data_IF_187299629382
#
_entry.id   IF_187299629382
#
_cell.length_a   1.000
_cell.length_b   1.000
_cell.length_c   1.000
_cell.angle_alpha   90.00
_cell.angle_beta   90.00
_cell.angle_gamma   90.00
#
_symmetry.space_group_name_H-M   'P 1'
#
loop_
_entity.id
_entity.type
_entity.pdbx_description
1 polymer ?
#
# COMPACT_ATOMS: atom_id res chain seq x y z
N UNK A 1 -28.16 -20.55 26.09
CA UNK A 1 -27.41 -21.61 26.56
C UNK A 1 -26.30 -22.28 25.35
N UNK A 2 -25.52 -21.46 24.27
CA UNK A 2 -24.70 -22.30 23.79
C UNK A 2 -23.51 -21.20 23.71
N UNK A 3 -22.75 -21.14 24.78
CA UNK A 3 -21.88 -20.10 24.42
C UNK A 3 -20.73 -20.99 23.57
N UNK A 4 -20.73 -19.86 22.18
CA UNK A 4 -19.78 -20.07 21.08
C UNK A 4 -18.23 -19.52 21.86
N UNK A 5 -18.00 -20.33 22.61
CA UNK A 5 -16.16 -19.75 23.19
C UNK A 5 -15.42 -19.91 21.61
N UNK A 6 -15.72 -19.75 20.85
CA UNK A 6 -14.43 -19.48 19.51
C UNK A 6 -13.32 -19.40 20.02
N UNK A 7 -12.24 -20.27 19.67
CA UNK A 7 -10.92 -20.10 20.41
C UNK A 7 -10.58 -18.88 19.63
N UNK A 8 -10.97 -18.16 20.80
CA UNK A 8 -9.47 -16.58 20.12
C UNK A 8 -8.23 -16.97 19.62
N UNK A 9 -8.12 -16.10 18.71
CA UNK A 9 -6.71 -16.26 18.46
C UNK A 9 -5.88 -15.14 19.41
N UNK A 10 -4.73 -16.14 19.99
CA UNK A 10 -3.67 -15.06 20.94
C UNK A 10 -2.90 -14.32 20.22
N UNK A 11 -3.36 -13.21 19.99
CA UNK A 11 -2.29 -12.31 18.99
C UNK A 11 -2.02 -11.28 20.17
N UNK A 12 -1.33 -11.92 21.55
CA UNK A 12 -0.66 -10.88 22.16
C UNK A 12 0.64 -10.45 21.68
N UNK A 13 1.77 -11.30 21.68
CA UNK A 13 2.78 -11.70 20.90
C UNK A 13 2.74 -11.00 19.86
N UNK A 14 1.40 -10.83 18.84
CA UNK A 14 1.54 -10.10 17.82
C UNK A 14 1.24 -8.43 17.95
N UNK A 15 0.35 -8.22 18.77
CA UNK A 15 0.85 -6.84 18.66
C UNK A 15 1.45 -6.15 19.43
N UNK A 16 2.40 -7.00 20.54
CA UNK A 16 3.80 -6.04 21.02
C UNK A 16 4.56 -5.96 20.25
N UNK A 17 4.95 -7.11 18.88
CA UNK A 17 5.86 -7.48 17.85
C UNK A 17 5.35 -5.58 16.90
N UNK A 18 3.97 -5.75 16.49
CA UNK A 18 3.62 -4.79 15.48
C UNK A 18 3.87 -3.52 16.57
N UNK A 19 3.53 -3.28 17.75
CA UNK A 19 3.79 -2.19 18.32
C UNK A 19 5.05 -1.49 18.20
N UNK A 20 6.04 -2.60 18.28
CA UNK A 20 7.55 -2.24 18.74
C UNK A 20 7.83 -1.69 17.03
N UNK A 21 7.41 -2.44 15.90
CA UNK A 21 7.67 -1.91 15.08
C UNK A 21 7.48 -0.90 14.88
N UNK A 22 5.47 -0.09 14.75
CA UNK A 22 5.52 1.01 14.89
C UNK A 22 6.45 2.24 15.51
N UNK A 23 6.95 1.59 17.04
CA UNK A 23 7.26 2.83 17.87
C UNK A 23 8.36 2.79 17.13
N UNK A 24 9.31 2.09 16.64
CA UNK A 24 10.79 2.52 15.97
C UNK A 24 10.39 2.93 14.63
N UNK A 25 9.59 2.88 13.93
CA UNK A 25 9.03 3.85 12.69
C UNK A 25 9.00 5.23 12.90
N UNK A 26 8.18 5.08 14.09
CA UNK A 26 7.41 6.88 14.94
C UNK A 26 9.14 7.30 15.41
N UNK A 27 9.88 6.88 16.04
CA UNK A 27 11.37 6.95 16.40
C UNK A 27 12.12 7.81 15.13
N UNK A 28 11.60 7.73 14.26
CA UNK A 28 12.61 8.08 12.98
C UNK A 28 11.97 8.80 11.87
N UNK A 29 10.63 8.55 11.84
CA UNK A 29 9.72 9.44 11.23
C UNK A 29 8.32 9.99 11.57
N UNK A 30 8.21 11.55 11.86
CA UNK A 30 7.11 12.27 12.81
C UNK A 30 5.95 12.57 12.03
N UNK A 31 5.23 12.11 12.59
CA UNK A 31 3.56 12.99 12.00
C UNK A 31 2.83 12.04 10.61
N UNK A 32 3.56 10.73 10.69
CA UNK A 32 3.08 9.73 9.67
C UNK A 32 2.42 8.37 10.42
N UNK A 33 2.03 8.47 11.52
CA UNK A 33 1.26 7.33 12.37
C UNK A 33 -0.09 6.97 11.18
N UNK A 34 -0.74 7.57 10.76
CA UNK A 34 -1.43 6.79 9.87
C UNK A 34 -1.13 6.41 8.59
N UNK A 35 -0.40 7.09 7.88
CA UNK A 35 0.56 6.18 6.88
C UNK A 35 1.02 5.00 7.01
N UNK A 36 1.71 4.78 7.80
CA UNK A 36 2.42 4.05 8.71
C UNK A 36 1.46 2.51 9.02
N UNK A 37 0.29 3.32 9.42
CA UNK A 37 -0.86 2.06 9.14
C UNK A 37 -1.02 1.25 8.57
N UNK A 38 -1.60 2.06 7.40
CA UNK A 38 -1.75 1.84 6.12
C UNK A 38 -1.04 1.29 5.05
N UNK A 39 0.31 1.72 5.20
CA UNK A 39 1.17 0.53 4.44
C UNK A 39 1.29 -0.52 5.31
N UNK A 40 1.23 -0.99 6.37
CA UNK A 40 1.20 -2.01 7.05
C UNK A 40 0.13 -3.01 7.03
N UNK A 41 -1.19 -2.23 7.17
CA UNK A 41 -2.43 -2.77 6.62
C UNK A 41 -2.31 -3.72 5.19
N UNK A 42 -2.02 -2.60 4.50
CA UNK A 42 -1.69 -3.23 2.48
C UNK A 42 -0.73 -4.04 3.04
N UNK A 43 0.31 -4.90 3.30
CA UNK A 43 1.55 -5.30 3.34
C UNK A 43 1.02 -7.02 3.51
N UNK A 44 0.00 -6.56 5.07
CA UNK A 44 -0.39 -8.03 5.67
C UNK A 44 -1.79 -8.25 4.72
N UNK A 45 -2.46 -7.37 3.75
CA UNK A 45 -3.23 -8.14 2.98
C UNK A 45 -3.00 -8.10 1.35
N UNK A 46 -1.51 -8.15 1.39
CA UNK A 46 -1.18 -8.80 0.22
C UNK A 46 -1.27 -7.82 -1.13
N UNK A 47 -1.46 -6.28 -0.63
CA UNK A 47 -1.61 -5.43 -1.47
C UNK A 47 -0.42 -4.43 -1.90
N UNK A 48 -0.90 -3.77 -2.97
CA UNK A 48 0.03 -2.64 -3.29
C UNK A 48 -0.29 -1.20 -2.79
N UNK A 49 0.58 -0.41 -2.73
CA UNK A 49 0.01 0.94 -2.38
C UNK A 49 0.71 2.26 -3.40
N UNK A 50 -0.25 2.88 -3.64
CA UNK A 50 0.37 4.27 -4.34
C UNK A 50 0.38 5.88 -3.40
N UNK A 51 1.81 6.01 -3.29
CA UNK A 51 2.30 7.54 -1.96
C UNK A 51 2.10 8.62 -3.18
N UNK A 52 0.91 9.11 -3.39
CA UNK A 52 0.99 10.39 -4.06
C UNK A 52 1.68 11.91 -2.80
N UNK A 53 2.75 12.42 -3.03
CA UNK A 53 2.91 13.52 -2.00
C UNK A 53 3.68 14.56 -3.11
N UNK A 54 4.12 15.49 -2.24
CA UNK A 54 5.06 16.46 -2.49
C UNK A 54 6.71 15.79 -2.24
N UNK A 55 7.66 16.18 -2.63
CA UNK A 55 9.19 16.28 -2.42
C UNK A 55 9.08 16.55 -1.15
N UNK A 56 10.34 15.31 -0.09
CA UNK A 56 10.64 15.77 0.57
C UNK A 56 9.71 15.29 2.03
N UNK A 57 8.90 14.58 1.88
CA UNK A 57 7.84 13.72 2.96
C UNK A 57 8.22 12.65 3.35
N UNK A 58 9.80 11.97 3.09
CA UNK A 58 10.23 11.04 3.91
C UNK A 58 9.32 9.45 3.33
N UNK A 59 8.67 9.43 2.00
CA UNK A 59 8.40 8.51 1.66
C UNK A 59 9.31 7.39 1.15
N UNK A 60 10.56 7.62 0.53
CA UNK A 60 11.93 6.50 0.11
C UNK A 60 12.11 6.48 1.79
N UNK A 61 12.16 7.08 3.18
CA UNK A 61 12.41 6.50 3.90
C UNK A 61 11.53 6.14 4.88
N UNK A 62 10.55 6.06 4.73
CA UNK A 62 8.95 4.79 5.11
C UNK A 62 9.09 3.83 4.43
N UNK A 63 9.59 3.36 3.28
CA UNK A 63 9.22 2.28 2.67
C UNK A 63 10.73 1.30 2.76
N UNK A 64 11.86 2.00 3.30
CA UNK A 64 13.29 1.50 3.47
C UNK A 64 13.11 0.83 4.56
N UNK A 65 12.23 1.70 5.76
CA UNK A 65 12.19 1.65 7.33
C UNK A 65 11.64 0.13 7.40
N UNK A 66 10.07 0.23 6.56
CA UNK A 66 9.12 -0.45 6.85
C UNK A 66 10.04 -2.33 6.77
N UNK A 67 10.54 -1.94 5.40
CA UNK A 67 11.40 -3.27 4.99
C UNK A 67 12.69 -3.68 5.64
N UNK A 68 13.24 -2.78 6.44
CA UNK A 68 14.33 -3.20 7.06
C UNK A 68 13.52 -4.09 8.70
N UNK A 69 12.53 -2.94 9.31
CA UNK A 69 11.63 -3.78 10.24
C UNK A 69 11.16 -4.88 10.26
N UNK A 70 10.85 -5.24 9.33
CA UNK A 70 9.98 -6.81 8.62
C UNK A 70 11.21 -7.87 8.37
N UNK A 71 12.45 -7.03 8.17
CA UNK A 71 13.71 -8.27 7.40
C UNK A 71 13.31 -8.77 5.96
N UNK A 72 12.81 -7.66 5.37
CA UNK A 72 12.05 -8.08 4.21
C UNK A 72 13.44 -7.57 2.74
N UNK A 73 13.64 -8.25 2.03
CA UNK A 73 14.56 -7.48 0.44
C UNK A 73 14.07 -6.65 0.12
N UNK A 74 14.39 -5.34 0.55
CA UNK A 74 14.18 -4.22 -0.21
C UNK A 74 15.04 -3.72 -1.60
N UNK A 75 14.06 -2.79 -2.33
CA UNK A 75 14.72 -2.98 -3.42
C UNK A 75 14.11 -1.01 -3.84
N UNK A 76 14.77 -0.21 -4.72
CA UNK A 76 14.31 0.95 -4.75
C UNK A 76 14.62 0.94 -6.98
N UNK A 77 13.55 1.15 -7.31
CA UNK A 77 13.69 1.62 -8.73
C UNK A 77 12.87 3.16 -8.96
N UNK A 78 13.89 4.00 -9.60
CA UNK A 78 13.50 5.42 -10.05
C UNK A 78 12.99 5.13 -11.10
N UNK A 79 11.71 5.72 -11.70
CA UNK A 79 11.02 5.79 -13.04
C UNK A 79 11.76 6.78 -13.66
N UNK A 80 12.28 6.84 -14.55
CA UNK A 80 12.75 8.06 -15.31
C UNK A 80 12.01 7.86 -16.88
N UNK A 81 12.29 8.83 -17.88
CA UNK A 81 11.66 8.38 -19.10
C UNK A 81 12.37 7.48 -20.17
N UNK A 82 13.63 7.44 -19.66
CA UNK A 82 14.59 6.29 -21.00
C UNK A 82 14.70 4.63 -20.17
N UNK A 83 13.42 4.51 -19.31
CA UNK A 83 13.82 3.53 -18.42
C UNK A 83 13.24 2.07 -19.11
N UNK A 84 13.51 0.99 -19.42
CA UNK A 84 13.50 0.18 -20.50
C UNK A 84 12.44 -1.10 -19.31
N UNK A 85 11.71 -1.88 -19.44
CA UNK A 85 10.90 -2.72 -19.12
C UNK A 85 12.13 -4.23 -18.29
N UNK A 86 13.48 -4.16 -19.22
CA UNK A 86 14.36 -5.05 -18.70
C UNK A 86 15.37 -4.75 -18.16
N UNK A 87 15.01 -3.57 -17.60
CA UNK A 87 15.59 -2.34 -16.36
C UNK A 87 15.29 -2.81 -15.09
N UNK A 88 13.60 -3.05 -15.30
CA UNK A 88 12.82 -3.37 -14.52
C UNK A 88 12.60 -4.84 -14.05
N UNK A 89 12.47 -5.62 -15.46
CA UNK A 89 11.92 -7.31 -14.85
C UNK A 89 13.45 -7.99 -14.79
N UNK A 90 14.41 -7.89 -15.27
CA UNK A 90 16.12 -8.09 -15.54
C UNK A 90 15.98 -8.36 -17.02
N UNK A 91 17.60 -9.02 -17.33
CA UNK A 91 17.76 -9.17 -18.80
C UNK A 91 18.19 -10.82 -18.33
N UNK A 92 18.47 -11.53 -19.45
CA UNK A 92 19.26 -12.52 -20.24
C UNK A 92 20.38 -12.24 -20.51
N UNK A 93 21.41 -12.74 -20.03
CA UNK A 93 22.69 -12.54 -20.28
C UNK A 93 23.72 -14.10 -21.04
N UNK A 94 24.01 -13.90 -22.18
CA UNK A 94 25.12 -15.20 -22.66
C UNK A 94 26.43 -15.06 -21.38
N UNK A 95 26.76 -16.53 -20.64
CA UNK A 95 27.71 -16.56 -20.15
C UNK A 95 28.96 -17.06 -21.12
N UNK A 96 29.41 -16.72 -21.43
CA UNK A 96 30.61 -17.43 -22.33
C UNK A 96 31.33 -18.11 -21.63
N UNK A 97 31.76 -18.29 -20.38
CA UNK A 97 31.96 -19.40 -19.74
C UNK A 97 31.30 -20.90 -20.15
N UNK A 98 30.43 -20.98 -19.67
CA UNK A 98 28.96 -22.36 -19.85
C UNK A 98 28.60 -22.12 -21.67
N UNK A 99 28.69 -21.09 -21.73
CA UNK A 99 27.95 -20.95 -23.57
C UNK A 99 26.48 -21.28 -23.23
N UNK A 100 25.75 -20.49 -21.87
CA UNK A 100 24.44 -20.61 -21.38
C UNK A 100 23.97 -19.67 -21.63
N UNK A 101 22.56 -19.16 -21.77
CA UNK A 101 21.88 -17.73 -21.27
C UNK A 101 21.54 -17.63 -19.93
N UNK A 102 22.13 -16.74 -19.23
CA UNK A 102 21.79 -16.54 -17.46
C UNK A 102 20.73 -15.73 -17.23
N UNK A 103 19.49 -15.68 -16.49
CA UNK A 103 18.86 -14.88 -16.63
C UNK A 103 19.05 -14.11 -15.22
N UNK A 104 19.26 -13.08 -15.23
CA UNK A 104 19.96 -11.81 -14.03
C UNK A 104 18.49 -11.07 -14.18
N UNK A 105 18.41 -11.84 -12.95
CA UNK A 105 16.49 -11.02 -12.22
C UNK A 105 16.85 -9.70 -11.63
N UNK A 106 15.96 -8.80 -12.49
CA UNK A 106 15.88 -7.09 -12.39
C UNK A 106 15.46 -7.02 -10.74
N UNK A 107 15.76 -5.64 -10.45
CA UNK A 107 15.28 -5.11 -8.91
C UNK A 107 13.57 -5.62 -8.51
N UNK A 108 12.98 -5.76 -9.38
CA UNK A 108 11.41 -6.37 -8.99
C UNK A 108 11.31 -7.55 -8.20
N UNK A 109 12.28 -7.85 -8.22
CA UNK A 109 12.62 -9.45 -7.64
C UNK A 109 12.59 -9.55 -5.86
N UNK A 110 12.60 -7.96 -5.43
CA UNK A 110 12.63 -7.86 -3.57
C UNK A 110 11.73 -8.10 -3.24
N UNK A 111 11.76 -8.27 -2.07
CA UNK A 111 10.03 -8.58 -1.34
C UNK A 111 9.01 -7.27 -0.97
N UNK A 112 9.98 -6.11 -0.80
CA UNK A 112 9.52 -4.55 -0.62
C UNK A 112 10.13 -3.65 -2.06
N UNK A 113 9.46 -3.49 -2.65
CA UNK A 113 9.74 -2.74 -3.87
C UNK A 113 9.62 -1.31 -4.03
N UNK A 114 10.29 -0.23 -3.72
CA UNK A 114 9.82 1.29 -4.07
C UNK A 114 10.15 1.64 -5.12
N UNK A 115 9.07 2.11 -5.68
CA UNK A 115 9.02 2.65 -7.60
C UNK A 115 8.90 3.98 -7.21
N UNK A 116 9.82 4.55 -7.46
CA UNK A 116 9.55 6.30 -7.24
C UNK A 116 9.11 6.83 -8.44
N UNK A 117 8.16 7.31 -8.50
CA UNK A 117 7.65 8.63 -9.56
C UNK A 117 7.47 7.74 -10.61
N UNK A 118 6.20 6.89 -10.48
CA UNK A 118 5.59 6.27 -11.49
C UNK A 118 5.12 6.62 -12.67
N UNK A 119 4.80 7.86 -12.69
CA UNK A 119 4.29 8.47 -13.97
C UNK A 119 5.40 9.11 -14.97
N UNK A 120 6.51 9.28 -14.46
CA UNK A 120 7.46 9.57 -15.72
C UNK A 120 8.02 8.25 -16.11
N UNK A 121 7.82 7.15 -16.08
CA UNK A 121 8.22 5.96 -17.13
C UNK A 121 7.12 5.76 -18.27
N UNK A 122 8.13 5.29 -19.45
CA UNK A 122 7.00 5.39 -20.57
C UNK A 122 5.88 4.14 -20.23
N UNK A 123 4.60 4.25 -21.50
CA UNK A 123 4.05 3.60 -20.93
C UNK A 123 3.72 2.03 -20.95
N UNK A 124 5.32 1.46 -21.64
CA UNK A 124 5.66 0.12 -21.73
C UNK A 124 5.90 -0.36 -20.46
N UNK A 125 6.85 0.26 -20.02
CA UNK A 125 7.84 0.19 -18.39
C UNK A 125 6.69 -0.08 -17.60
N UNK A 126 5.54 0.56 -17.64
CA UNK A 126 4.16 1.06 -16.85
C UNK A 126 3.60 -0.57 -16.94
N UNK A 127 3.41 -0.49 -17.96
CA UNK A 127 2.64 -2.29 -18.57
C UNK A 127 3.19 -3.27 -17.88
N UNK A 128 4.69 -3.21 -18.31
CA UNK A 128 5.46 -4.28 -17.21
C UNK A 128 5.37 -4.26 -16.02
N UNK A 129 5.49 -3.39 -15.14
CA UNK A 129 5.42 -3.15 -13.59
C UNK A 129 3.76 -3.55 -13.58
N UNK A 130 2.50 -3.57 -13.72
CA UNK A 130 1.58 -3.75 -13.60
C UNK A 130 0.73 -5.23 -13.87
N UNK A 131 1.68 -5.83 -15.80
CA UNK A 131 1.41 -7.42 -15.22
C UNK A 131 2.25 -7.88 -14.13
N UNK A 132 3.00 -7.58 -13.39
CA UNK A 132 3.94 -8.33 -12.14
C UNK A 132 2.61 -7.98 -11.08
N UNK A 133 2.23 -6.84 -10.93
CA UNK A 133 1.45 -6.78 -9.68
C UNK A 133 0.22 -7.32 -9.65
N UNK A 134 -0.69 -7.89 -11.09
CA UNK A 134 -1.51 -8.64 -11.64
C UNK A 134 -1.34 -10.06 -10.86
N UNK A 135 -0.35 -10.61 -11.91
CA UNK A 135 -0.13 -12.06 -12.04
C UNK A 135 0.79 -12.32 -10.85
N UNK A 136 1.32 -11.62 -10.41
CA UNK A 136 2.53 -11.93 -9.38
C UNK A 136 3.87 -12.94 -9.90
N UNK A 137 4.07 -13.01 -11.52
CA UNK A 137 5.20 -13.90 -11.92
C UNK A 137 5.28 -13.08 -13.36
N UNK A 138 6.58 -13.83 -13.97
CA UNK A 138 7.52 -12.84 -14.59
C UNK A 138 7.26 -13.91 -15.44
N UNK A 139 7.40 -13.76 -17.17
CA UNK A 139 7.84 -14.74 -18.52
C UNK A 139 8.59 -14.25 -19.21
N UNK A 140 10.28 -14.58 -19.05
CA UNK A 140 11.10 -14.00 -20.20
C UNK A 140 11.40 -15.03 -20.91
N UNK A 141 11.30 -15.12 -22.05
CA UNK A 141 12.81 -16.32 -23.08
C UNK A 141 11.94 -17.65 -22.24
N UNK A 142 10.28 -17.62 -22.37
CA UNK A 142 9.68 -18.83 -21.82
C UNK A 142 9.59 -19.73 -20.56
N UNK A 143 10.69 -19.00 -19.91
CA UNK A 143 10.67 -19.71 -18.64
C UNK A 143 9.84 -18.48 -17.35
N UNK A 144 8.82 -18.70 -16.79
CA UNK A 144 8.25 -18.02 -15.79
C UNK A 144 8.93 -17.90 -14.45
N UNK A 145 9.11 -16.94 -13.96
CA UNK A 145 9.95 -16.57 -12.32
C UNK A 145 8.35 -16.05 -11.70
N UNK A 146 8.28 -16.72 -10.42
CA UNK A 146 7.50 -16.23 -9.33
C UNK A 146 7.76 -15.73 -8.26
N UNK A 147 6.95 -14.39 -8.05
CA UNK A 147 7.84 -13.49 -6.48
C UNK A 147 7.08 -14.16 -5.91
N UNK A 148 8.02 -13.43 -4.81
CA UNK A 148 8.04 -14.11 -3.08
C UNK A 148 6.58 -13.85 -2.28
N UNK A 149 6.16 -14.88 -1.79
CA UNK A 149 4.82 -14.94 -0.79
C UNK A 149 4.69 -13.23 -0.33
N UNK A 150 5.53 -12.41 0.51
CA UNK A 150 6.35 -11.38 0.87
C UNK A 150 6.08 -10.45 0.02
N UNK A 151 4.93 -10.12 -1.09
CA UNK A 151 5.85 -9.41 -2.24
C UNK A 151 4.42 -7.92 -2.51
N UNK A 152 5.16 -6.63 -1.82
CA UNK A 152 4.82 -5.36 -2.23
C UNK A 152 5.14 -4.16 -3.05
N UNK A 153 4.92 -3.82 -3.93
CA UNK A 153 5.30 -2.45 -4.48
C UNK A 153 4.82 -1.71 -4.05
N UNK A 154 5.29 -0.07 -3.42
CA UNK A 154 5.14 1.01 -3.01
C UNK A 154 5.18 1.79 -4.33
N UNK A 155 4.13 2.37 -5.11
CA UNK A 155 4.85 3.42 -5.78
C UNK A 155 4.75 4.78 -5.65
N UNK A 156 5.47 5.68 -5.90
CA UNK A 156 5.05 7.23 -5.37
C UNK A 156 5.03 7.89 -6.77
N UNK A 157 4.18 8.62 -6.38
CA UNK A 157 3.82 9.85 -7.62
C UNK A 157 4.22 11.49 -6.72
N UNK A 158 4.52 12.62 -7.37
CA UNK A 158 4.41 14.14 -7.55
C UNK A 158 3.37 14.14 -8.30
N UNK A 159 1.91 15.30 -7.76
CA UNK A 159 1.63 15.80 -8.24
C UNK A 159 1.56 16.95 -8.78
N UNK A 160 2.55 17.36 -8.45
CA UNK A 160 3.22 18.77 -9.33
C UNK A 160 3.93 18.66 -10.04
N UNK A 161 4.63 17.83 -10.75
CA UNK A 161 5.32 17.34 -12.03
C UNK A 161 4.35 17.06 -13.08
N UNK A 162 4.30 18.54 -14.47
CA UNK A 162 3.74 17.91 -15.34
C UNK A 162 4.63 17.85 -16.73
N UNK A 163 5.55 17.96 -16.77
CA UNK A 163 6.52 18.24 -17.56
C UNK A 163 7.00 16.19 -18.04
N UNK A 164 6.79 16.03 -19.12
CA UNK A 164 7.50 14.28 -19.21
C UNK A 164 6.74 12.93 -18.09
N UNK A 165 5.15 13.61 -17.59
CA UNK A 165 4.68 13.01 -17.24
C UNK A 165 3.29 11.95 -17.84
N UNK A 166 3.14 11.14 -17.48
CA UNK A 166 2.39 10.02 -18.49
C UNK A 166 1.46 9.99 -17.24
N UNK A 167 0.41 10.48 -17.11
CA UNK A 167 -0.90 9.61 -16.32
C UNK A 167 -1.43 8.52 -16.49
N UNK A 168 -1.44 7.72 -15.23
CA UNK A 168 -2.29 6.33 -15.61
C UNK A 168 -3.15 6.20 -15.45
N UNK A 169 -4.15 5.09 -16.60
CA UNK A 169 -5.19 5.13 -16.83
C UNK A 169 -5.94 4.43 -15.41
N UNK A 170 -7.19 4.96 -15.35
CA UNK A 170 -7.64 4.60 -14.35
C UNK A 170 -7.76 2.93 -13.54
N UNK A 171 -8.14 2.00 -15.07
CA UNK A 171 -7.30 0.66 -15.14
C UNK A 171 -6.29 0.10 -14.27
N UNK A 172 -4.92 0.70 -14.18
CA UNK A 172 -3.87 0.55 -13.68
C UNK A 172 -4.01 1.19 -12.59
N UNK A 173 -4.62 1.96 -11.82
CA UNK A 173 -4.93 2.65 -10.35
C UNK A 173 -5.66 1.24 -9.57
N UNK A 174 -6.50 0.72 -10.40
CA UNK A 174 -7.24 -0.04 -10.08
C UNK A 174 -6.82 -1.47 -9.00
N UNK A 175 -5.53 -1.74 -9.80
CA UNK A 175 -4.73 -2.48 -8.99
C UNK A 175 -4.14 -2.31 -7.84
N UNK A 176 -3.85 -1.43 -7.63
CA UNK A 176 -3.85 -0.71 -6.36
C UNK A 176 -4.36 -0.91 -5.07
N UNK A 177 -4.14 -1.50 -3.94
CA UNK A 177 -5.12 -1.41 -2.93
C UNK A 177 -5.04 -0.40 -2.11
N UNK A 178 -4.34 0.47 -1.96
CA UNK A 178 -4.74 2.17 -1.44
C UNK A 178 -3.83 2.90 -2.16
N UNK A 179 -4.48 3.99 -1.94
CA UNK A 179 -4.13 5.35 -2.65
C UNK A 179 -3.67 6.19 -1.24
N UNK A 180 -2.87 6.34 -1.08
CA UNK A 180 -2.40 7.23 0.61
C UNK A 180 -1.86 8.60 -0.16
N UNK A 181 -2.12 9.90 0.21
CA UNK A 181 -1.49 11.05 0.19
C UNK A 181 -1.23 11.07 1.68
N UNK A 182 0.61 11.99 1.47
CA UNK A 182 1.40 12.67 2.16
C UNK A 182 0.92 14.11 2.08
N UNK A 183 0.92 15.23 2.81
CA UNK A 183 0.98 16.52 2.85
C UNK A 183 2.37 16.68 3.44
N UNK A 184 2.44 18.38 3.21
CA UNK A 184 3.38 18.52 4.15
C UNK A 184 3.20 18.37 5.69
N UNK A 185 4.28 18.32 6.68
CA UNK A 185 4.12 17.99 7.98
C UNK A 185 3.48 19.77 8.73
N UNK A 186 2.89 19.57 9.15
CA UNK A 186 2.43 20.32 10.59
C UNK A 186 3.35 21.02 10.86
N UNK A 187 3.38 22.65 11.48
CA UNK A 187 4.36 23.11 11.97
C UNK A 187 4.83 22.68 13.44
N UNK A 188 4.40 22.13 13.91
CA UNK A 188 4.83 21.24 15.37
C UNK A 188 5.63 19.99 14.91
N UNK A 189 5.32 18.84 13.65
CA UNK A 189 5.94 18.13 12.99
C UNK A 189 7.15 18.94 12.71
N UNK A 190 7.34 19.23 12.00
CA UNK A 190 8.38 20.00 11.07
C UNK A 190 9.53 20.99 12.35
N UNK A 191 8.88 21.19 13.18
CA UNK A 191 10.03 21.79 14.70
C UNK A 191 10.65 20.18 15.01
N UNK A 192 9.55 19.27 15.29
CA UNK A 192 10.15 18.79 15.30
C UNK A 192 11.28 17.53 14.93
N UNK A 193 10.91 17.38 13.74
CA UNK A 193 12.23 17.22 12.56
C UNK A 193 13.15 17.99 12.37
N UNK A 194 12.89 19.36 13.08
CA UNK A 194 14.35 19.84 13.44
C UNK A 194 15.11 20.09 13.78
N UNK A 195 14.68 19.89 15.32
CA UNK A 195 14.99 19.52 16.43
C UNK A 195 16.01 17.77 16.94
N UNK A 196 14.87 17.04 15.90
CA UNK A 196 15.97 15.74 16.08
C UNK A 196 17.06 15.47 14.88
N UNK A 197 16.99 16.43 14.04
CA UNK A 197 18.20 16.42 13.20
C UNK A 197 19.30 17.95 13.68
N UNK A 198 18.50 18.57 14.46
CA UNK A 198 19.79 19.68 15.14
C UNK A 198 20.85 18.73 16.21
N UNK A 199 20.00 17.78 17.05
CA UNK A 199 20.94 16.74 18.11
C UNK A 199 21.26 16.05 17.80
N UNK A 200 21.99 15.96 16.69
CA UNK A 200 22.28 14.66 15.88
C UNK A 200 21.29 13.31 16.25
N UNK A 201 20.10 13.55 17.18
CA UNK A 201 19.62 12.37 17.43
C UNK A 201 18.88 10.74 16.10
N UNK A 202 18.95 12.03 15.33
CA UNK A 202 18.65 11.68 13.59
C UNK A 202 19.59 10.63 12.95
N UNK A 203 20.57 10.86 13.74
CA UNK A 203 21.73 9.63 13.20
C UNK A 203 21.33 8.42 13.26
N UNK A 204 20.40 7.63 13.75
CA UNK A 204 20.35 6.41 14.01
C UNK A 204 20.34 5.81 12.06
N UNK A 205 21.94 5.19 12.06
CA UNK A 205 22.13 4.82 10.79
C UNK A 205 20.68 3.48 10.42
N UNK A 206 19.80 4.16 8.98
CA UNK A 206 19.16 2.71 8.91
C UNK A 206 19.93 1.28 9.08
N UNK A 207 21.55 1.18 9.03
CA UNK A 207 22.01 -0.09 8.67
C UNK A 207 22.10 -0.55 10.09
N UNK A 208 21.96 -0.47 11.42
CA UNK A 208 21.77 -0.32 12.88
C UNK A 208 20.75 -0.74 13.65
N UNK A 209 19.77 -0.67 12.76
CA UNK A 209 18.56 -0.87 13.26
C UNK A 209 17.83 -2.20 12.99
N UNK A 210 17.73 -2.93 14.05
CA UNK A 210 17.38 -4.41 14.19
C UNK A 210 15.75 -4.06 13.42
N UNK A 211 15.79 -5.23 12.80
CA UNK A 211 14.05 -6.24 12.41
C UNK A 211 13.56 -6.22 13.72
N UNK A 212 12.20 -5.68 14.13
CA UNK A 212 11.07 -6.19 15.15
C UNK A 212 10.55 -7.44 14.99
N UNK A 213 10.29 -7.50 13.53
CA UNK A 213 9.69 -8.87 13.23
C UNK A 213 10.07 -9.60 11.81
N UNK A 214 10.58 -10.52 11.76
CA UNK A 214 11.18 -11.27 10.43
C UNK A 214 9.60 -11.64 9.12
N UNK A 215 10.29 -11.79 8.28
CA UNK A 215 8.93 -11.87 7.34
C UNK A 215 8.36 -13.46 7.27
N UNK A 216 8.92 -14.24 8.13
CA UNK A 216 8.44 -15.61 8.25
C UNK A 216 7.38 -15.22 9.38
N UNK A 217 7.98 -14.83 10.22
CA UNK A 217 6.43 -14.49 11.32
C UNK A 217 5.84 -13.41 10.71
N UNK A 218 5.75 -12.61 9.95
CA UNK A 218 4.77 -11.75 9.05
C UNK A 218 3.42 -12.29 8.32
N UNK A 219 4.82 -13.25 7.36
CA UNK A 219 3.79 -14.55 6.67
C UNK A 219 2.90 -15.23 7.64
N UNK A 220 3.34 -15.70 8.57
CA UNK A 220 2.33 -16.32 9.92
C UNK A 220 1.39 -15.59 10.09
N UNK A 221 1.56 -14.38 10.31
CA UNK A 221 0.87 -13.59 10.62
C UNK A 221 -0.47 -12.89 9.76
N UNK A 222 0.05 -12.90 8.35
CA UNK A 222 -1.00 -13.00 6.86
C UNK A 222 -2.18 -14.05 7.24
N UNK A 223 -1.66 -15.26 7.36
CA UNK A 223 -2.52 -16.56 7.51
C UNK A 223 -3.62 -16.14 8.30
N UNK A 224 -3.89 -15.62 9.87
CA UNK A 224 -4.65 -15.64 10.65
C UNK A 224 -5.70 -14.28 10.00
N UNK A 225 -5.42 -13.02 8.95
CA UNK A 225 -6.20 -13.14 8.32
C UNK A 225 -7.87 -13.50 7.48
N UNK A 226 -7.52 -15.15 7.14
CA UNK A 226 -8.67 -15.97 6.71
C UNK A 226 -9.66 -16.11 8.24
N UNK A 227 -8.72 -15.98 9.40
CA UNK A 227 -9.19 -16.38 10.99
C UNK A 227 -10.74 -14.93 11.67
N UNK A 228 -9.81 -13.79 10.71
CA UNK A 228 -10.51 -12.90 11.44
C UNK A 228 -12.56 -12.75 10.82
N UNK A 229 -12.86 -12.33 12.20
CA UNK A 229 -14.86 -12.42 12.19
C UNK A 229 -15.13 -11.62 11.11
N UNK A 230 -15.92 -11.81 10.32
CA UNK A 230 -16.34 -10.41 10.00
C UNK A 230 -18.37 -11.14 9.90
N UNK A 231 -18.90 -10.21 10.63
CA UNK A 231 -20.75 -10.47 10.72
C UNK A 231 -21.00 -10.17 9.15
N UNK A 232 -21.81 -10.96 8.70
CA UNK A 232 -22.89 -10.44 7.64
C UNK A 232 -23.24 -9.06 7.53
N UNK A 233 -23.52 -8.42 8.44
CA UNK A 233 -24.09 -6.80 8.14
C UNK A 233 -22.99 -6.04 7.91
N UNK A 234 -21.34 -6.16 8.16
CA UNK A 234 -20.59 -5.58 7.92
C UNK A 234 -20.06 -5.99 6.62
N UNK A 235 -19.87 -6.99 5.71
CA UNK A 235 -20.18 -7.66 4.68
C UNK A 235 -21.29 -6.80 3.81
N UNK A 236 -22.21 -6.59 3.90
CA UNK A 236 -23.66 -5.97 3.44
C UNK A 236 -22.98 -4.53 3.59
N UNK A 237 -22.55 -4.09 4.63
CA UNK A 237 -22.23 -2.29 4.88
C UNK A 237 -21.20 -1.92 3.82
N UNK A 238 -20.13 -3.20 3.87
CA UNK A 238 -19.25 -2.84 2.05
C UNK A 238 -19.32 -2.82 1.51
N UNK A 239 -20.46 -3.24 0.88
CA UNK A 239 -21.48 -3.44 -0.57
C UNK A 239 -22.12 -2.32 -0.62
N UNK A 240 -22.69 -1.66 0.28
CA UNK A 240 -23.65 -0.72 0.02
C UNK A 240 -22.66 0.57 0.07
N UNK A 241 -21.67 0.97 0.92
CA UNK A 241 -20.91 1.97 0.51
C UNK A 241 -20.50 1.83 -0.76
N UNK A 242 -19.83 0.84 -1.62
CA UNK A 242 -19.47 0.79 -2.73
C UNK A 242 -20.64 0.67 -3.96
N UNK A 243 -21.86 0.11 -3.74
CA UNK A 243 -23.14 0.83 -4.39
C UNK A 243 -23.38 1.98 -4.36
N UNK A 244 -23.44 2.60 -3.42
CA UNK A 244 -23.57 4.34 -3.46
C UNK A 244 -22.57 4.90 -4.20
N UNK A 245 -21.44 4.62 -4.46
CA UNK A 245 -20.45 5.41 -5.58
C UNK A 245 -21.19 4.62 -6.72
N UNK A 246 -22.06 4.16 -7.24
CA UNK A 246 -22.26 3.73 -8.47
C UNK A 246 -24.05 4.88 -8.68
N UNK A 247 -24.66 5.43 -7.51
CA UNK A 247 -25.94 6.01 -7.84
C UNK A 247 -25.46 6.92 -7.52
N UNK A 248 -24.54 7.17 -7.20
CA UNK A 248 -24.43 8.79 -6.66
C UNK A 248 -24.31 10.15 -7.82
N UNK A 249 -25.02 11.08 -7.87
CA UNK A 249 -24.98 12.09 -8.78
C UNK A 249 -23.52 12.87 -9.37
N UNK A 250 -22.61 12.70 -8.04
CA UNK A 250 -21.64 12.96 -8.56
C UNK A 250 -20.47 12.32 -8.99
N UNK A 251 -20.73 11.10 -9.17
CA UNK A 251 -19.86 9.84 -9.59
C UNK A 251 -20.00 10.22 -11.34
N UNK A 252 -19.17 9.78 -12.24
CA UNK A 252 -19.35 9.58 -13.44
C UNK A 252 -19.65 7.96 -13.71
N UNK A 253 -18.04 7.24 -13.04
CA UNK A 253 -17.71 5.71 -12.53
C UNK A 253 -17.37 5.56 -11.18
N UNK A 254 -17.88 4.92 -10.92
CA UNK A 254 -18.00 4.21 -9.69
C UNK A 254 -17.27 3.37 -9.06
N UNK A 255 -17.09 3.00 -8.13
CA UNK A 255 -15.96 1.62 -7.67
C UNK A 255 -16.60 0.64 -8.29
N UNK A 256 -15.64 -0.73 -8.81
CA UNK A 256 -15.68 -1.85 -8.96
C UNK A 256 -15.89 -2.89 -7.90
N UNK A 257 -16.46 -4.25 -7.94
CA UNK A 257 -16.52 -5.29 -7.33
C UNK A 257 -15.11 -5.47 -6.38
N UNK A 258 -13.90 -5.06 -7.42
CA UNK A 258 -12.61 -4.97 -6.44
C UNK A 258 -12.00 -4.25 -5.55
N UNK A 259 -12.79 -3.18 -5.38
CA UNK A 259 -13.15 -2.31 -4.35
C UNK A 259 -14.07 -3.07 -2.88
N UNK A 260 -14.86 -3.60 -2.98
CA UNK A 260 -15.35 -4.62 -1.74
C UNK A 260 -14.61 -5.19 -1.18
N UNK A 261 -13.63 -6.16 -2.52
CA UNK A 261 -12.91 -6.80 -2.21
C UNK A 261 -11.74 -6.63 -1.22
N UNK A 262 -11.24 -5.46 -1.92
CA UNK A 262 -10.13 -4.57 -1.60
C UNK A 262 -10.32 -3.76 0.21
N UNK A 263 -11.25 -3.09 0.25
CA UNK A 263 -12.07 -2.55 1.32
C UNK A 263 -12.38 -4.08 2.28
N UNK A 264 -12.53 -5.12 2.21
CA UNK A 264 -12.99 -6.06 3.10
C UNK A 264 -11.28 -6.59 3.60
N UNK A 265 -10.40 -6.72 2.55
CA UNK A 265 -9.03 -7.13 3.04
C UNK A 265 -8.05 -6.22 3.86
N UNK A 266 -8.47 -4.63 3.35
CA UNK A 266 -7.89 -3.88 4.14
C UNK A 266 -8.47 -3.94 5.64
N UNK A 267 -9.78 -4.00 6.16
CA UNK A 267 -10.42 -3.77 7.70
C UNK A 267 -9.76 -4.96 8.30
N UNK A 268 -9.94 -6.18 7.65
CA UNK A 268 -9.07 -7.30 8.33
C UNK A 268 -7.56 -7.01 8.68
N UNK A 269 -6.72 -6.31 7.43
CA UNK A 269 -5.79 -6.06 8.19
C UNK A 269 -5.59 -5.40 9.26
N UNK A 270 -6.27 -4.07 8.75
CA UNK A 270 -6.52 -3.21 9.85
C UNK A 270 -6.65 -3.47 11.18
N UNK A 271 -7.96 -4.35 11.54
CA UNK A 271 -8.16 -5.05 12.84
C UNK A 271 -7.25 -5.76 13.21
N UNK A 272 -6.68 -6.54 12.48
CA UNK A 272 -5.66 -7.71 12.94
C UNK A 272 -4.12 -6.13 13.29
N UNK A 273 -4.02 -5.60 13.05
CA UNK A 273 -2.90 -4.62 13.38
C UNK A 273 -3.31 -3.59 14.94
N UNK A 274 -4.41 -3.49 15.04
CA UNK A 274 -5.31 -3.16 16.17
C UNK A 274 -5.18 -4.28 17.42
N UNK A 275 -4.52 -5.17 16.96
CA UNK A 275 -4.97 -6.44 17.86
C UNK A 275 -6.37 -6.76 18.37
N UNK A 276 -7.38 -7.04 17.54
CA UNK A 276 -8.57 -7.64 17.03
C UNK A 276 -8.73 -8.52 16.14
N UNK A 277 -9.09 -9.65 16.06
CA UNK A 277 -9.82 -10.98 15.71
C UNK A 277 -11.38 -10.69 14.87
N UNK A 278 -11.49 -9.61 15.00
CA UNK A 278 -12.95 -9.39 14.46
C UNK A 278 -13.05 -7.72 13.89
N UNK A 279 -13.82 -7.51 13.04
CA UNK A 279 -13.76 -6.03 11.92
C UNK A 279 -14.69 -5.66 12.63
N UNK A 280 -14.34 -4.22 12.72
CA UNK A 280 -15.81 -3.36 13.14
C UNK A 280 -15.96 -2.27 12.50
N UNK A 281 -17.09 -1.68 12.34
CA UNK A 281 -17.36 -0.30 11.33
C UNK A 281 -16.61 0.78 11.01
N UNK A 282 -15.59 1.01 12.48
CA UNK A 282 -14.74 2.12 12.10
C UNK A 282 -13.28 1.39 11.49
N UNK A 283 -13.22 0.63 11.04
CA UNK A 283 -12.28 -0.42 10.52
C UNK A 283 -12.31 0.08 8.64
N UNK A 284 -13.74 -0.56 8.62
CA UNK A 284 -13.89 -0.37 7.56
C UNK A 284 -14.29 1.19 7.13
N UNK A 285 -14.84 2.29 8.01
CA UNK A 285 -14.49 3.87 7.79
C UNK A 285 -13.05 4.22 7.50
N UNK A 286 -12.68 3.56 8.13
CA UNK A 286 -10.86 4.21 8.47
C UNK A 286 -10.59 4.23 7.30
N UNK A 287 -10.46 2.27 6.66
CA UNK A 287 -9.69 2.73 4.94
C UNK A 287 -10.25 2.91 4.10
N UNK A 288 -11.92 2.95 4.52
CA UNK A 288 -13.13 3.45 2.92
C UNK A 288 -12.28 4.23 1.86
N UNK A 289 -12.49 5.59 2.72
CA UNK A 289 -11.18 6.62 1.89
C UNK A 289 -9.41 6.41 1.18
N UNK A 290 -9.15 5.50 1.47
CA UNK A 290 -7.98 5.29 1.19
C UNK A 290 -7.97 4.28 -0.10
N UNK A 291 -9.05 3.36 -0.07
CA UNK A 291 -9.58 1.96 -1.07
C UNK A 291 -10.29 2.80 -1.97
N UNK A 292 -10.89 3.32 -1.91
CA UNK A 292 -11.70 4.22 -2.62
C UNK A 292 -11.65 5.47 -3.80
N UNK A 293 -10.74 6.56 -3.17
CA UNK A 293 -10.12 7.55 -3.84
C UNK A 293 -9.98 7.46 -5.15
N UNK A 294 -9.13 6.51 -5.98
CA UNK A 294 -8.23 6.55 -7.09
C UNK A 294 -9.43 5.48 -8.13
N UNK A 295 -10.25 5.03 -7.26
CA UNK A 295 -11.73 4.27 -7.70
C UNK A 295 -12.68 4.69 -8.47
N UNK A 296 -12.84 6.17 -8.28
CA UNK A 296 -14.04 7.08 -8.63
C UNK A 296 -13.58 7.96 -9.49
N UNK A 297 -14.20 8.37 -10.76
CA UNK A 297 -14.25 9.37 -11.76
C UNK A 297 -15.88 9.90 -11.55
N UNK A 298 -15.34 11.24 -11.16
CA UNK A 298 -16.10 12.72 -11.14
C UNK A 298 -16.73 12.74 -11.89
N UNK A 299 -17.98 13.74 -12.12
CA UNK A 299 -18.75 14.53 -12.80
C UNK A 299 -18.07 15.72 -13.20
N UNK A 300 -17.99 16.50 -14.45
CA UNK A 300 -17.34 17.49 -14.18
C UNK A 300 -17.80 19.15 -13.73
N UNK A 301 -18.97 18.91 -13.70
CA UNK A 301 -20.04 19.17 -12.85
C UNK A 301 -19.84 19.02 -11.12
N UNK A 302 -19.39 17.98 -10.78
CA UNK A 302 -18.77 17.81 -9.53
C UNK A 302 -17.49 18.74 -9.05
N UNK A 303 -16.56 18.57 -10.06
CA UNK A 303 -15.02 18.92 -10.39
C UNK A 303 -15.32 20.48 -10.57
N UNK A 304 -16.11 21.19 -11.24
CA UNK A 304 -16.46 22.66 -11.17
C UNK A 304 -16.80 22.64 -9.78
N UNK A 305 -17.85 22.29 -9.03
CA UNK A 305 -18.33 22.78 -8.13
C UNK A 305 -17.20 22.72 -6.61
N UNK A 306 -15.65 22.32 -6.98
CA UNK A 306 -14.74 22.12 -6.26
C UNK A 306 -14.98 20.89 -5.37
N UNK A 307 -15.71 19.19 -5.85
CA UNK A 307 -15.17 18.55 -5.33
C UNK A 307 -14.20 17.49 -5.63
N UNK A 308 -13.71 16.75 -4.46
CA UNK A 308 -12.45 15.75 -4.84
C UNK A 308 -13.11 14.59 -4.55
N UNK A 309 -12.53 13.43 -5.27
CA UNK A 309 -12.87 12.33 -4.69
C UNK A 309 -12.63 11.63 -3.33
N UNK A 310 -11.63 11.72 -2.93
CA UNK A 310 -11.78 12.39 -0.84
C UNK A 310 -13.17 12.44 -0.52
N UNK A 311 -13.11 13.59 -0.61
CA UNK A 311 -14.38 15.06 -0.21
C UNK A 311 -15.61 13.82 -0.75
N UNK A 312 -16.17 13.38 -2.10
CA UNK A 312 -16.85 12.71 -2.11
C UNK A 312 -16.97 11.35 -1.67
N UNK A 313 -16.16 10.47 -1.13
CA UNK A 313 -16.05 9.07 -0.47
C UNK A 313 -16.62 9.79 0.84
N UNK A 314 -15.76 10.25 1.50
CA UNK A 314 -16.19 10.71 3.02
C UNK A 314 -18.17 10.88 3.05
N UNK A 315 -18.35 11.39 2.36
CA UNK A 315 -19.23 11.83 2.35
C UNK A 315 -20.55 10.68 2.28
N UNK A 316 -20.07 9.64 1.16
CA UNK A 316 -21.11 9.00 0.84
C UNK A 316 -20.78 7.95 1.77
N UNK A 317 -19.38 7.42 2.54
CA UNK A 317 -19.56 6.74 3.80
C UNK A 317 -20.30 7.45 4.66
N UNK A 318 -20.02 8.52 4.98
CA UNK A 318 -21.29 8.84 6.19
C UNK A 318 -22.65 9.23 6.01
N UNK A 319 -23.55 8.84 4.84
CA UNK A 319 -24.62 8.40 4.06
C UNK A 319 -25.07 7.48 4.31
N UNK A 320 -24.11 6.30 4.49
CA UNK A 320 -24.51 4.85 4.76
C UNK A 320 -24.68 4.70 6.14
N UNK A 321 -25.67 4.00 6.93
CA UNK A 321 -26.22 3.88 7.84
C UNK A 321 -25.20 2.91 8.49
N UNK A 322 -24.40 2.84 10.03
CA UNK A 322 -24.13 2.26 10.52
C UNK A 322 -24.48 0.64 10.88
N UNK A 323 -24.47 -0.41 10.90
CA UNK A 323 -25.06 -1.67 11.06
C UNK A 323 -24.77 -1.16 12.38
N UNK A 324 -25.77 -1.61 13.29
CA UNK A 324 -26.10 -1.67 14.84
C UNK A 324 -25.53 -3.21 15.68
#
# INVERSE_FOLDING_TARGET
MEENTEQRVDLTLFSEKIQELKDQIASVIVGQEQTVDLVLAAILANGHVLIEGVPGVAKTLLARLTARLIDADFSRIQFTPDLMPSDVLGTTVFNMKTNDFDFHQGPIFADIVLVDEINRAPAKTQAALFEVMEERQISIDGTTHKMGELYTILATQNPVEQEGTYKLPEAQLDRFLMKITMDYPSLEEEVDILERHHTNASLIKLDDIKPAITKEELLSLRAFMNQVFVDRTLLQYIALIVQQTRTSKAVYLGASPRASVAMLQASKAYALLQGRDFVTPEDIKFVAPYVLQHRLILTAEAEMEGYSPVKVTQRLIDKVEVPK
#
